data_IF_463084290429
#
_entry.id   IF_463084290429
#
_cell.length_a   1.000
_cell.length_b   1.000
_cell.length_c   1.000
_cell.angle_alpha   90.00
_cell.angle_beta   90.00
_cell.angle_gamma   90.00
#
_symmetry.space_group_name_H-M   'P 1'
#
loop_
_entity.id
_entity.type
_entity.pdbx_description
1 polymer ?
#
# COMPACT_ATOMS: atom_id res chain seq x y z
N UNK A 1 17.27 9.88 -6.30
CA UNK A 1 17.32 8.94 -5.46
C UNK A 1 16.55 8.21 -5.25
N UNK A 2 16.07 7.38 -6.15
CA UNK A 2 14.05 6.60 -5.56
C UNK A 2 14.25 5.75 -4.36
N UNK A 3 13.51 6.68 -3.25
CA UNK A 3 13.54 5.26 -2.38
C UNK A 3 12.37 4.62 -2.42
N UNK A 4 12.17 3.48 -2.65
CA UNK A 4 11.18 2.41 -3.03
C UNK A 4 11.21 2.21 -1.31
N UNK A 5 9.95 2.84 -0.83
CA UNK A 5 9.68 2.47 0.46
C UNK A 5 8.46 0.94 0.67
N UNK A 6 9.22 -0.01 0.80
CA UNK A 6 8.35 -1.26 1.05
C UNK A 6 8.97 -1.95 2.32
N UNK A 7 7.05 -2.11 2.87
CA UNK A 7 7.29 -2.34 4.62
C UNK A 7 7.42 -3.79 4.46
N UNK A 8 7.97 -4.32 5.72
CA UNK A 8 8.19 -5.87 5.76
C UNK A 8 7.19 -6.25 6.28
N UNK A 9 6.51 -7.31 5.89
CA UNK A 9 5.36 -8.51 6.36
C UNK A 9 5.79 -9.34 7.51
N UNK A 10 6.20 -8.75 8.53
CA UNK A 10 6.40 -10.07 9.93
C UNK A 10 5.34 -11.20 9.06
N UNK A 11 5.91 -12.25 10.09
CA UNK A 11 4.66 -14.02 9.87
C UNK A 11 3.94 -13.61 11.03
N UNK A 12 2.46 -13.82 10.74
CA UNK A 12 1.44 -13.98 11.81
C UNK A 12 1.05 -15.23 12.67
N UNK A 13 1.33 -16.05 13.30
CA UNK A 13 1.06 -17.56 13.85
C UNK A 13 -0.30 -17.52 14.25
N UNK A 14 -1.01 -16.46 14.76
CA UNK A 14 -2.61 -16.88 15.07
C UNK A 14 -3.56 -16.07 13.77
N UNK A 15 -4.60 -16.28 13.64
CA UNK A 15 -5.18 -15.60 12.43
C UNK A 15 -6.00 -14.04 13.50
N UNK A 16 -6.38 -13.92 14.23
CA UNK A 16 -6.31 -13.02 14.88
C UNK A 16 -5.56 -11.22 14.15
N UNK A 17 -4.00 -12.16 14.21
CA UNK A 17 -2.80 -11.21 13.88
C UNK A 17 -2.81 -11.60 12.20
N UNK A 18 -3.17 -12.27 11.46
CA UNK A 18 -2.84 -12.06 9.90
C UNK A 18 -3.77 -11.60 9.30
N UNK A 19 -5.08 -11.48 10.11
CA UNK A 19 -6.49 -10.72 9.53
C UNK A 19 -6.43 -9.09 10.25
N UNK A 20 -5.54 -8.76 11.06
CA UNK A 20 -5.50 -7.88 11.51
C UNK A 20 -5.20 -6.28 10.16
N UNK A 21 -5.44 -5.40 10.49
CA UNK A 21 -5.18 -4.20 9.54
C UNK A 21 -4.39 -4.10 9.05
N UNK A 22 -3.23 -4.12 10.50
CA UNK A 22 -1.31 -3.39 9.72
C UNK A 22 -1.20 -4.96 9.36
N UNK A 23 -1.35 -5.99 9.27
CA UNK A 23 -0.86 -7.37 8.79
C UNK A 23 -1.28 -7.31 7.02
N UNK A 24 -2.73 -6.99 6.88
CA UNK A 24 -2.99 -7.33 5.75
C UNK A 24 -2.35 -5.84 4.18
N UNK A 25 -2.37 -4.83 5.67
CA UNK A 25 -2.24 -2.86 4.52
C UNK A 25 -1.04 -3.48 3.98
N UNK A 26 0.08 -4.45 4.60
CA UNK A 26 1.63 -4.30 3.80
C UNK A 26 1.51 -5.18 3.00
N UNK A 27 0.87 -5.72 2.56
CA UNK A 27 0.52 -6.47 0.85
C UNK A 27 0.14 -5.43 0.03
N UNK A 28 -0.90 -4.35 0.66
CA UNK A 28 -1.54 -3.54 -0.25
C UNK A 28 -0.65 -2.31 -0.26
N UNK A 29 0.18 -1.97 0.38
CA UNK A 29 1.14 -1.18 0.28
C UNK A 29 2.31 -1.31 -0.61
N UNK A 30 2.86 -2.88 -0.43
CA UNK A 30 3.55 -3.00 -1.92
C UNK A 30 3.86 -3.40 -3.05
N UNK A 31 2.04 -3.53 -2.98
CA UNK A 31 1.61 -3.60 -4.63
C UNK A 31 1.52 -2.37 -5.29
N UNK A 32 1.67 -1.09 -4.75
CA UNK A 32 1.37 0.02 -4.88
C UNK A 32 2.79 0.60 -5.93
N UNK A 33 2.73 1.24 -6.84
CA UNK A 33 3.62 1.59 -8.13
C UNK A 33 4.55 2.71 -7.16
N UNK A 34 5.33 2.99 -7.70
CA UNK A 34 6.24 4.28 -7.02
C UNK A 34 5.87 5.30 -7.44
N UNK A 35 4.91 5.37 -8.25
CA UNK A 35 4.64 6.67 -8.40
C UNK A 35 3.32 7.43 -7.49
N UNK A 36 2.94 6.29 -6.68
CA UNK A 36 1.73 6.32 -5.90
C UNK A 36 2.21 6.78 -4.37
N UNK A 37 3.50 5.86 -4.37
CA UNK A 37 4.36 5.95 -2.98
C UNK A 37 5.18 7.38 -2.77
N UNK A 38 5.81 7.76 -4.06
CA UNK A 38 6.40 8.67 -3.76
C UNK A 38 5.90 10.23 -4.06
N UNK A 39 4.40 10.16 -4.08
CA UNK A 39 3.59 11.30 -3.62
C UNK A 39 4.63 12.50 -2.93
N UNK A 40 4.08 13.67 -3.56
CA UNK A 40 4.76 14.67 -2.50
C UNK A 40 4.02 15.44 -1.33
N UNK A 41 3.00 14.75 -1.76
CA UNK A 41 1.58 15.18 -0.19
C UNK A 41 1.20 14.26 -0.10
N UNK A 42 -0.21 14.27 1.06
CA UNK A 42 -1.17 13.20 1.17
C UNK A 42 -2.34 13.78 0.29
N UNK A 43 -2.22 14.79 -0.53
CA UNK A 43 -3.54 15.27 -0.83
C UNK A 43 -2.89 14.55 -2.78
N UNK A 44 -1.85 14.90 -2.83
CA UNK A 44 -1.70 13.95 -4.54
C UNK A 44 -1.56 12.55 -4.00
N UNK A 45 -1.28 12.15 -3.16
CA UNK A 45 -1.16 10.70 -2.75
C UNK A 45 -2.75 9.92 -2.78
N UNK A 46 -3.59 10.37 -2.26
CA UNK A 46 -5.09 10.07 -2.35
C UNK A 46 -5.22 10.27 -4.27
N UNK A 47 -4.99 11.49 -4.66
CA UNK A 47 -5.57 11.22 -5.98
C UNK A 47 -5.08 10.09 -6.67
N UNK A 48 -3.62 10.01 -6.43
CA UNK A 48 -2.91 9.09 -7.30
C UNK A 48 -3.45 7.65 -6.97
N UNK A 49 -3.16 7.38 -5.73
CA UNK A 49 -3.98 5.65 -5.23
C UNK A 49 -5.33 5.53 -5.98
N UNK A 50 -6.19 6.61 -6.04
CA UNK A 50 -7.70 6.47 -6.69
C UNK A 50 -7.75 6.24 -8.48
N UNK A 51 -6.88 7.33 -8.87
CA UNK A 51 -6.31 6.72 -10.37
C UNK A 51 -5.96 5.32 -9.88
N UNK A 52 -5.06 4.87 -9.60
CA UNK A 52 -4.70 3.91 -9.41
C UNK A 52 -5.66 2.15 -9.31
N UNK A 53 -6.75 2.77 -8.71
CA UNK A 53 -7.33 1.25 -8.10
C UNK A 53 -8.49 1.54 -9.16
N UNK A 54 -9.12 3.18 -9.38
CA UNK A 54 -9.89 3.02 -10.69
C UNK A 54 -9.50 2.15 -11.93
N UNK A 55 -7.71 2.57 -12.16
CA UNK A 55 -7.43 1.52 -13.46
C UNK A 55 -7.08 -0.25 -12.85
N UNK A 56 -7.18 -0.45 -11.90
CA UNK A 56 -7.25 -1.74 -11.53
C UNK A 56 -8.34 -2.23 -11.60
N UNK A 57 -9.61 -1.87 -11.60
CA UNK A 57 -11.09 -2.06 -11.04
C UNK A 57 -11.15 -2.34 -10.08
N UNK A 58 -10.07 -2.01 -8.88
CA UNK A 58 -10.34 -2.22 -7.54
C UNK A 58 -11.33 -1.27 -6.60
N UNK A 59 -12.01 -0.74 -7.10
CA UNK A 59 -12.92 0.44 -7.14
C UNK A 59 -13.96 1.25 -8.52
#
# INVERSE_FOLDING_TARGET
MCLCKKLVKNFARLDIRKFSFSHRVVNEWNSLPEWVVNSTSVHCFKVNIDKFFHKCGRI
#
